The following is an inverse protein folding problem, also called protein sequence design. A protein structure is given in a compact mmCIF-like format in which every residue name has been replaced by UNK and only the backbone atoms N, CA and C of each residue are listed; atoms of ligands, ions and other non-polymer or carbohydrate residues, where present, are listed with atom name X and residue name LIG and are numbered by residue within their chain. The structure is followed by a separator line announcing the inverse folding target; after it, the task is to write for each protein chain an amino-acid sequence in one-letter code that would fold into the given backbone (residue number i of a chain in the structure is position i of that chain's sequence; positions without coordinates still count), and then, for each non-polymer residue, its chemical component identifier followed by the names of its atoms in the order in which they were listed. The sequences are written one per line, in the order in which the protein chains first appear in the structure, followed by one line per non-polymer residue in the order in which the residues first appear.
data_IF_956165649634
#
_entry.id   IF_956165649634
#
_cell.length_a   1.000
_cell.length_b   1.000
_cell.length_c   1.000
_cell.angle_alpha   90.00
_cell.angle_beta   90.00
_cell.angle_gamma   90.00
#
_symmetry.space_group_name_H-M   'P 1'
#
loop_
_entity.id
_entity.type
_entity.pdbx_description
1 polymer ?
#
# COMPACT_ATOMS: atom_id res chain seq x y z
N UNK A 1 -21.82 0.70 -24.82
CA UNK A 1 -22.58 1.92 -23.64
C UNK A 1 -21.35 2.23 -22.49
N UNK A 2 -21.49 3.34 -22.01
CA UNK A 2 -20.18 4.06 -21.58
C UNK A 2 -18.66 4.16 -21.38
N UNK A 3 -18.31 4.59 -22.68
CA UNK A 3 -17.03 5.47 -22.78
C UNK A 3 -17.26 7.01 -22.48
N UNK A 4 -16.97 6.91 -21.19
CA UNK A 4 -17.22 8.24 -21.39
C UNK A 4 -16.62 8.56 -19.74
N UNK A 5 -15.31 8.33 -19.46
CA UNK A 5 -14.00 8.47 -18.10
C UNK A 5 -13.72 10.08 -18.60
N UNK A 6 -15.02 10.72 -17.67
CA UNK A 6 -14.88 12.00 -17.93
C UNK A 6 -13.85 12.20 -17.13
N UNK A 7 -12.98 13.23 -17.49
CA UNK A 7 -12.10 14.10 -16.56
C UNK A 7 -12.11 14.25 -15.44
N UNK A 8 -13.32 14.54 -14.62
CA UNK A 8 -13.55 14.71 -13.59
C UNK A 8 -13.34 13.23 -12.71
N UNK A 9 -13.69 12.27 -13.04
CA UNK A 9 -14.30 11.40 -13.03
C UNK A 9 -12.93 10.58 -12.31
N UNK A 10 -11.92 10.65 -13.19
CA UNK A 10 -9.92 10.19 -13.58
C UNK A 10 -9.44 11.11 -11.76
N UNK A 11 -10.28 12.57 -11.84
CA UNK A 11 -9.37 13.01 -10.98
C UNK A 11 -10.22 12.65 -9.28
N UNK A 12 -11.46 12.52 -9.60
CA UNK A 12 -12.42 11.80 -8.23
C UNK A 12 -11.57 10.73 -7.73
N UNK A 13 -11.42 9.49 -8.67
CA UNK A 13 -10.66 8.10 -8.30
C UNK A 13 -9.49 8.44 -7.80
N UNK A 14 -8.53 9.49 -8.59
CA UNK A 14 -7.27 9.89 -7.54
C UNK A 14 -7.54 10.46 -6.21
N UNK A 15 -8.26 11.29 -5.99
CA UNK A 15 -8.37 11.84 -4.75
C UNK A 15 -9.04 10.92 -3.75
N UNK A 16 -9.72 9.95 -4.29
CA UNK A 16 -10.37 8.65 -3.21
C UNK A 16 -9.22 7.86 -2.73
N UNK A 17 -8.46 7.57 -3.74
CA UNK A 17 -7.31 6.80 -3.48
C UNK A 17 -6.44 7.39 -2.61
N UNK A 18 -6.19 8.84 -2.84
CA UNK A 18 -5.10 9.35 -1.58
C UNK A 18 -5.89 9.69 -0.16
N UNK A 19 -7.39 9.78 -0.01
CA UNK A 19 -7.81 9.56 0.88
C UNK A 19 -7.97 8.27 1.62
N UNK A 20 -8.22 7.32 1.06
CA UNK A 20 -8.40 5.83 1.53
C UNK A 20 -7.03 5.07 1.58
N UNK A 21 -5.94 5.32 0.99
CA UNK A 21 -4.85 4.99 1.12
C UNK A 21 -3.65 5.58 1.79
N UNK A 22 -3.60 7.16 1.31
CA UNK A 22 -2.48 8.13 2.31
C UNK A 22 -3.10 8.73 3.20
N UNK A 23 -4.67 9.49 3.37
CA UNK A 23 -5.09 10.22 4.86
C UNK A 23 -5.35 9.08 5.54
N UNK A 24 -6.36 8.17 5.74
CA UNK A 24 -6.87 7.02 6.61
C UNK A 24 -5.53 6.37 7.25
N UNK A 25 -4.96 5.68 6.39
CA UNK A 25 -3.98 5.03 7.10
C UNK A 25 -2.86 5.95 7.98
N UNK A 26 -2.42 7.09 8.00
CA UNK A 26 -1.75 7.82 8.31
C UNK A 26 -2.15 8.14 9.36
N UNK A 27 -3.89 8.87 9.73
CA UNK A 27 -4.89 9.23 10.56
C UNK A 27 -4.85 7.89 11.74
N UNK A 28 -4.67 6.70 11.01
CA UNK A 28 -5.04 5.92 12.33
C UNK A 28 -4.16 4.95 12.70
N UNK A 29 -2.62 5.50 12.17
CA UNK A 29 -1.85 5.24 12.69
C UNK A 29 -1.41 6.45 14.36
N UNK A 30 -1.30 7.51 13.82
CA UNK A 30 -1.08 8.90 14.63
C UNK A 30 -2.22 8.46 16.21
N UNK A 31 -3.73 8.58 15.77
CA UNK A 31 -4.21 8.72 16.78
C UNK A 31 -4.69 6.86 17.55
N UNK A 32 -4.25 6.04 17.10
CA UNK A 32 -4.34 4.77 17.55
C UNK A 32 -2.32 4.31 18.59
N UNK A 33 -1.77 4.88 18.02
CA UNK A 33 -0.19 3.94 18.33
C UNK A 33 0.56 5.07 19.32
N UNK A 34 0.72 6.40 17.91
CA UNK A 34 1.02 7.56 18.89
C UNK A 34 0.19 8.54 19.52
N UNK A 35 0.23 8.83 20.63
CA UNK A 35 -0.45 9.62 21.62
C UNK A 35 -0.64 11.33 21.04
N UNK A 36 -1.39 11.67 20.52
CA UNK A 36 -1.94 13.40 20.40
C UNK A 36 -0.81 14.53 20.20
N UNK A 37 -0.08 13.95 21.57
CA UNK A 37 1.37 14.91 22.05
C UNK A 37 2.51 14.62 21.20
N UNK A 38 2.77 13.26 20.41
CA UNK A 38 4.33 13.04 19.69
C UNK A 38 3.82 13.76 18.84
N UNK A 39 5.42 14.59 18.73
CA UNK A 39 5.54 15.53 17.42
C UNK A 39 6.76 14.85 16.47
N UNK A 40 6.92 13.69 17.12
CA UNK A 40 7.46 12.14 16.21
C UNK A 40 6.55 11.51 15.32
N UNK A 41 5.71 11.08 15.91
CA UNK A 41 4.83 10.32 15.63
C UNK A 41 3.88 11.54 14.44
N UNK A 42 3.58 12.38 15.04
CA UNK A 42 2.90 13.55 13.93
C UNK A 42 3.59 13.74 12.66
N UNK A 43 5.32 14.19 12.90
CA UNK A 43 6.41 14.14 11.73
C UNK A 43 6.06 12.85 10.44
N UNK A 44 6.46 12.07 11.24
CA UNK A 44 6.36 10.35 10.83
C UNK A 44 4.50 10.11 9.82
N UNK A 45 3.99 10.37 10.63
CA UNK A 45 2.29 10.27 9.82
C UNK A 45 2.41 11.49 8.52
N UNK A 46 2.53 12.56 8.85
CA UNK A 46 2.24 13.39 7.71
C UNK A 46 3.57 13.52 6.42
N UNK A 47 5.10 12.90 6.87
CA UNK A 47 5.43 12.00 5.91
C UNK A 47 4.99 11.30 4.90
N UNK A 48 4.51 10.11 5.55
CA UNK A 48 3.40 9.50 4.70
C UNK A 48 2.17 10.17 3.91
N UNK A 49 1.70 10.76 4.50
CA UNK A 49 0.44 11.55 3.46
C UNK A 49 1.04 12.00 2.60
N UNK A 50 2.28 12.88 2.79
CA UNK A 50 2.89 13.58 1.61
C UNK A 50 3.55 12.58 0.66
N UNK A 51 3.98 12.03 1.17
CA UNK A 51 4.64 10.59 -0.09
C UNK A 51 4.09 10.09 -0.47
N UNK A 52 2.72 9.50 0.20
CA UNK A 52 1.78 9.09 -0.53
C UNK A 52 1.06 9.93 -1.71
N UNK A 53 0.70 10.59 -1.88
CA UNK A 53 0.11 12.40 -2.58
C UNK A 53 1.18 12.31 -3.44
N UNK A 54 2.43 12.13 -3.14
CA UNK A 54 3.44 12.40 -4.39
C UNK A 54 3.49 11.05 -5.00
N UNK A 55 3.30 10.35 -4.65
CA UNK A 55 3.43 8.90 -5.44
C UNK A 55 2.30 8.71 -6.41
N UNK A 56 0.75 9.18 -6.14
CA UNK A 56 0.12 9.42 -6.92
C UNK A 56 0.11 10.12 -7.78
N UNK A 57 0.52 11.20 -7.88
CA UNK A 57 0.75 12.34 -8.69
C UNK A 57 1.70 12.16 -9.87
N UNK A 58 3.14 11.33 -9.39
CA UNK A 58 3.96 10.69 -10.48
C UNK A 58 3.36 9.71 -11.19
N UNK A 59 2.49 8.82 -10.31
CA UNK A 59 1.89 7.67 -11.34
C UNK A 59 0.54 8.48 -11.96
N UNK A 60 -0.35 9.72 -12.21
CA UNK A 60 -0.90 10.10 -12.64
C UNK A 60 -0.63 10.68 -14.10
N UNK A 61 1.03 11.57 -13.70
CA UNK A 61 1.95 11.96 -14.81
C UNK A 61 2.40 11.63 -15.71
N UNK A 62 2.63 9.91 -15.34
CA UNK A 62 3.32 9.15 -16.43
C UNK A 62 2.17 8.07 -17.06
N UNK A 63 0.97 8.27 -16.72
CA UNK A 63 0.18 7.81 -17.56
C UNK A 63 -0.58 8.67 -18.58
N UNK A 64 -0.57 9.97 -18.44
CA UNK A 64 -0.81 10.90 -19.33
C UNK A 64 0.35 11.28 -20.63
N UNK A 65 1.46 10.80 -19.73
CA UNK A 65 2.83 10.74 -20.80
C UNK A 65 2.80 9.50 -21.57
N UNK A 66 2.40 8.46 -21.18
CA UNK A 66 2.06 7.40 -21.88
C UNK A 66 1.56 7.22 -22.79
N UNK A 67 0.19 8.03 -22.26
CA UNK A 67 -1.01 7.62 -23.50
C UNK A 67 -0.78 9.12 -25.16
N UNK A 68 0.02 10.27 -24.67
CA UNK A 68 0.23 10.74 -25.86
C UNK A 68 1.63 10.47 -26.75
N UNK A 69 2.37 8.79 -26.16
CA UNK A 69 3.33 8.38 -26.75
C UNK A 69 2.94 7.08 -27.34
N UNK A 70 2.39 6.85 -28.71
CA UNK A 70 1.77 5.67 -29.44
C UNK A 70 3.27 4.76 -29.23
N UNK A 71 2.94 3.45 -28.60
CA UNK A 71 4.26 3.05 -28.39
C UNK A 71 5.28 2.82 -27.90
N UNK A 72 5.55 3.67 -26.43
CA UNK A 72 6.47 3.76 -25.28
C UNK A 72 6.46 1.95 -24.86
N UNK A 73 7.32 1.66 -24.32
CA UNK A 73 7.49 0.07 -23.60
C UNK A 73 6.95 0.43 -22.54
N UNK A 74 5.82 -0.81 -21.92
CA UNK A 74 5.37 -0.31 -20.94
C UNK A 74 6.59 -0.54 -19.30
N UNK A 75 6.90 1.34 -19.06
CA UNK A 75 8.16 1.21 -18.15
C UNK A 75 7.27 0.41 -16.72
N UNK A 76 8.29 -0.08 -15.84
CA UNK A 76 8.24 -1.15 -14.64
C UNK A 76 7.49 -0.14 -13.77
N UNK A 77 6.83 -0.56 -13.13
CA UNK A 77 5.64 0.01 -11.66
C UNK A 77 7.06 0.16 -11.02
N UNK A 78 7.25 1.17 -10.62
CA UNK A 78 8.74 1.94 -9.53
C UNK A 78 8.30 2.11 -8.67
N UNK A 79 8.51 2.08 -7.33
CA UNK A 79 8.06 2.12 -5.95
C UNK A 79 6.70 0.85 -5.55
N UNK A 80 6.19 1.47 -4.46
CA UNK A 80 5.41 0.63 -3.60
C UNK A 80 4.13 1.16 -4.01
N UNK A 81 3.32 -0.01 -4.40
CA UNK A 81 1.58 0.79 -4.74
C UNK A 81 1.23 1.31 -3.47
N UNK A 82 0.78 2.34 -3.38
CA UNK A 82 0.01 3.29 -2.35
C UNK A 82 -0.93 2.48 -1.64
N UNK A 83 -1.99 1.54 -2.19
CA UNK A 83 -2.66 0.67 -1.61
C UNK A 83 -1.80 -0.30 -0.34
N UNK A 84 -0.65 -0.75 -0.88
CA UNK A 84 0.66 -1.78 -0.28
C UNK A 84 1.31 -0.69 0.70
N UNK A 85 1.30 -0.05 0.57
CA UNK A 85 2.03 1.52 1.51
C UNK A 85 0.76 1.23 2.61
N UNK A 86 -0.20 1.62 2.25
CA UNK A 86 -1.40 1.91 3.42
C UNK A 86 -1.38 0.34 4.23
N UNK A 87 -1.73 -0.76 3.89
CA UNK A 87 -1.23 -2.46 4.60
C UNK A 87 0.02 -2.01 5.28
N UNK A 88 1.01 -1.95 4.59
CA UNK A 88 2.55 -1.68 5.37
C UNK A 88 2.39 -1.43 6.61
N UNK A 89 1.90 0.58 6.43
CA UNK A 89 2.03 1.34 7.47
C UNK A 89 1.53 1.22 9.24
N UNK A 90 0.18 0.20 8.39
CA UNK A 90 -0.76 -0.37 9.88
C UNK A 90 -0.59 -1.71 10.22
N UNK A 91 0.92 -2.51 9.95
CA UNK A 91 1.21 -3.39 10.48
C UNK A 91 1.60 -3.48 11.81
N UNK A 92 2.29 -1.95 12.53
CA UNK A 92 2.50 -2.32 13.85
C UNK A 92 1.00 -2.17 14.48
N UNK A 93 -0.50 -1.64 14.15
CA UNK A 93 -2.00 -1.62 14.71
C UNK A 93 -1.83 -3.12 14.62
N UNK A 94 -1.97 -3.56 13.50
CA UNK A 94 -2.71 -5.05 13.35
C UNK A 94 -2.04 -6.01 13.70
N UNK A 95 -0.82 -5.82 14.43
CA UNK A 95 0.20 -6.68 15.62
C UNK A 95 -0.74 -6.04 16.96
N UNK A 96 -0.68 -4.98 16.98
CA UNK A 96 -1.56 -4.63 18.38
C UNK A 96 -3.00 -5.41 18.71
N UNK A 97 -3.59 -5.60 17.77
CA UNK A 97 -5.06 -6.27 18.05
C UNK A 97 -4.86 -7.81 17.78
N UNK A 98 -3.09 -8.58 17.57
CA UNK A 98 -2.98 -9.67 18.08
C UNK A 98 -2.33 -9.87 19.74
N UNK A 99 -2.43 -9.15 20.19
CA UNK A 99 -2.22 -9.16 21.25
C UNK A 99 -0.22 -8.80 21.89
N UNK A 100 0.15 -8.53 20.67
CA UNK A 100 1.43 -7.86 20.76
C UNK A 100 1.64 -6.28 20.29
N UNK A 101 1.88 -5.75 21.83
CA UNK A 101 1.99 -4.07 22.79
C UNK A 101 3.58 -3.53 21.95
N UNK A 102 4.06 -4.42 21.43
CA UNK A 102 5.19 -3.57 21.55
C UNK A 102 5.53 -2.23 20.14
N UNK A 103 4.67 -2.15 19.92
CA UNK A 103 4.53 -0.78 19.21
C UNK A 103 4.33 0.07 20.10
N UNK A 104 3.10 0.39 21.14
CA UNK A 104 3.37 0.93 22.19
C UNK A 104 4.47 1.04 23.01
N UNK A 105 5.45 0.25 23.16
CA UNK A 105 6.54 0.46 24.01
C UNK A 105 7.72 1.41 22.87
N UNK A 106 8.01 0.94 21.85
CA UNK A 106 8.93 1.62 20.75
C UNK A 106 8.37 2.68 20.01
N UNK A 107 8.01 3.84 20.26
CA UNK A 107 7.44 4.62 19.67
C UNK A 107 8.24 5.08 18.73
N UNK A 108 9.53 5.40 18.79
CA UNK A 108 10.75 5.86 17.98
C UNK A 108 10.67 4.74 16.79
N UNK A 109 10.37 3.50 16.99
CA UNK A 109 11.27 3.03 16.33
C UNK A 109 9.65 2.66 15.07
N UNK A 110 8.77 2.91 15.48
CA UNK A 110 7.72 2.58 14.99
C UNK A 110 7.30 3.90 13.87
N UNK A 111 7.94 5.21 14.83
CA UNK A 111 8.20 6.26 13.50
C UNK A 111 9.63 6.56 12.59
N UNK A 112 10.38 5.59 12.78
CA UNK A 112 11.33 5.41 11.93
C UNK A 112 10.85 4.26 10.72
N UNK A 113 10.12 3.41 10.86
CA UNK A 113 9.62 2.13 10.18
C UNK A 113 8.41 3.03 9.47
N UNK A 114 8.12 3.77 9.62
CA UNK A 114 6.82 4.53 8.43
C UNK A 114 7.96 5.40 8.03
N UNK A 115 8.62 6.27 8.49
CA UNK A 115 9.36 6.97 7.46
C UNK A 115 10.21 6.70 6.43
N UNK A 116 10.66 4.93 6.54
CA UNK A 116 11.43 4.00 5.68
C UNK A 116 9.99 3.87 4.91
N UNK A 117 9.08 3.46 5.15
CA UNK A 117 7.80 2.90 4.03
C UNK A 117 7.41 4.07 3.53
N UNK A 118 7.43 5.36 4.05
CA UNK A 118 6.88 6.81 3.07
C UNK A 118 8.17 6.70 1.95
N UNK A 119 9.48 6.61 2.51
CA UNK A 119 10.33 6.72 1.31
C UNK A 119 10.29 5.70 0.50
N UNK A 120 10.17 4.32 0.75
CA UNK A 120 9.47 3.65 -0.54
C UNK A 120 9.07 3.54 -1.35
N UNK A 121 7.59 4.20 -1.36
CA UNK A 121 6.66 4.91 -1.82
C UNK A 121 6.68 5.46 -3.28
N UNK A 122 7.98 6.44 -3.09
CA UNK A 122 8.64 7.35 -4.27
C UNK A 122 9.92 6.53 -4.29
N UNK A 123 10.22 5.79 -4.24
CA UNK A 123 11.77 5.14 -4.14
C UNK A 123 11.47 4.33 -5.71
N UNK A 124 12.76 4.39 -6.36
CA UNK A 124 12.71 4.25 -7.74
C UNK A 124 13.12 2.25 -7.84
N UNK A 125 12.85 1.84 -6.78
CA UNK A 125 12.98 0.20 -6.75
C UNK A 125 11.55 -0.70 -7.56
N UNK A 126 12.42 -1.22 -8.19
CA UNK A 126 11.48 -2.27 -9.69
C UNK A 126 10.64 -3.39 -8.68
N UNK A 127 9.72 -2.90 -7.98
CA UNK A 127 8.62 -3.62 -7.26
C UNK A 127 8.31 -4.91 -8.56
N UNK A 128 8.31 -6.48 -7.99
CA UNK A 128 8.21 -7.10 -8.87
C UNK A 128 6.78 -7.24 -9.54
N UNK A 129 6.25 -6.86 -10.68
CA UNK A 129 5.30 -7.11 -10.93
C UNK A 129 4.16 -8.21 -11.28
N UNK A 130 3.50 -8.92 -10.95
CA UNK A 130 2.87 -10.00 -10.50
C UNK A 130 2.61 -10.50 -11.74
N UNK A 131 2.46 -9.36 -13.23
CA UNK A 131 2.11 -10.01 -14.19
C UNK A 131 3.23 -10.66 -15.03
N UNK A 132 4.44 -10.89 -14.54
CA UNK A 132 5.99 -11.96 -14.91
C UNK A 132 5.60 -13.40 -14.71
N UNK A 133 4.76 -13.76 -13.99
CA UNK A 133 4.49 -15.56 -13.17
C UNK A 133 3.15 -16.30 -14.22
N UNK A 134 2.77 -16.00 -15.18
CA UNK A 134 1.83 -17.08 -15.42
C UNK A 134 1.53 -18.08 -15.46
N UNK A 135 2.40 -18.31 -14.21
CA UNK A 135 2.79 -20.00 -14.24
C UNK A 135 2.23 -20.45 -13.16
N UNK A 136 1.34 -20.07 -12.64
CA UNK A 136 1.07 -20.56 -10.94
C UNK A 136 -0.51 -21.38 -11.22
N UNK A 137 -1.00 -20.55 -12.00
CA UNK A 137 -2.52 -20.25 -12.52
C UNK A 137 -2.98 -21.16 -13.66
N UNK A 138 -2.64 -22.41 -14.23
CA UNK A 138 -3.07 -23.23 -15.18
C UNK A 138 -4.21 -24.59 -14.67
N UNK A 139 -4.83 -24.19 -13.71
CA UNK A 139 -5.74 -25.16 -13.45
C UNK A 139 -6.75 -24.50 -12.60
N UNK A 140 -7.65 -24.30 -13.38
CA UNK A 140 -8.82 -23.27 -12.70
C UNK A 140 -9.69 -23.76 -11.28
N UNK A 141 -9.27 -25.15 -10.84
CA UNK A 141 -9.21 -25.53 -10.09
C UNK A 141 -8.72 -25.40 -8.68
N UNK A 142 -6.76 -25.10 -9.12
CA UNK A 142 -6.10 -25.00 -8.49
C UNK A 142 -6.30 -23.29 -8.20
N UNK A 143 -6.72 -22.65 -8.59
CA UNK A 143 -7.28 -21.44 -8.57
C UNK A 143 -8.60 -21.17 -7.44
N UNK A 144 -9.28 -21.98 -7.92
CA UNK A 144 -10.90 -22.35 -6.90
C UNK A 144 -10.04 -22.17 -5.10
N UNK A 145 -9.40 -23.65 -5.58
CA UNK A 145 -9.06 -23.85 -4.17
C UNK A 145 -8.02 -22.68 -3.58
N UNK A 146 -7.07 -22.11 -4.01
CA UNK A 146 -6.27 -21.18 -3.43
C UNK A 146 -7.15 -20.33 -2.70
N UNK A 147 -8.29 -19.52 -4.14
CA UNK A 147 -9.10 -18.44 -3.37
C UNK A 147 -9.67 -18.82 -2.37
N UNK A 148 -10.24 -20.04 -2.08
CA UNK A 148 -11.54 -20.44 -0.90
C UNK A 148 -10.43 -20.62 0.04
N UNK A 149 -8.64 -20.82 0.10
CA UNK A 149 -8.90 -20.87 1.49
C UNK A 149 -7.73 -19.79 1.83
N UNK A 150 -7.49 -18.35 0.72
CA UNK A 150 -7.48 -17.11 1.26
C UNK A 150 -8.20 -16.85 1.80
N UNK A 151 -9.41 -16.90 1.38
CA UNK A 151 -11.03 -16.36 1.76
C UNK A 151 -11.20 -17.20 3.31
N UNK A 152 -11.28 -18.10 3.62
CA UNK A 152 -11.28 -18.94 4.71
C UNK A 152 -10.38 -18.25 5.92
N UNK A 153 -8.98 -17.99 5.19
CA UNK A 153 -8.10 -17.28 5.73
C UNK A 153 -8.29 -16.05 6.80
N UNK A 154 -8.91 -15.30 5.55
CA UNK A 154 -9.55 -14.10 5.71
C UNK A 154 -11.00 -14.24 7.32
N UNK A 155 -11.92 -14.77 6.67
CA UNK A 155 -12.70 -14.88 7.74
C UNK A 155 -12.59 -15.25 9.31
N UNK A 156 -11.46 -15.92 9.31
CA UNK A 156 -11.06 -16.97 10.76
C UNK A 156 -9.88 -16.13 11.27
N UNK A 157 -9.06 -15.60 10.30
CA UNK A 157 -7.81 -15.14 10.77
C UNK A 157 -7.04 -13.92 10.70
N UNK A 158 -8.54 -12.26 10.48
CA UNK A 158 -8.47 -11.69 9.24
C UNK A 158 -6.45 -10.59 9.87
N UNK A 159 -6.31 -10.61 10.92
CA UNK A 159 -4.88 -9.80 11.26
C UNK A 159 -4.08 -10.18 10.76
N UNK A 160 -3.47 -11.76 11.16
CA UNK A 160 -2.78 -13.06 10.75
C UNK A 160 -2.52 -12.93 9.09
N UNK A 161 -3.52 -13.13 8.56
CA UNK A 161 -3.47 -13.02 7.03
C UNK A 161 -2.85 -11.94 6.62
N UNK A 162 -3.36 -10.95 6.68
CA UNK A 162 -3.07 -9.10 6.62
C UNK A 162 -1.50 -8.88 6.76
N UNK A 163 -0.84 -9.49 7.82
CA UNK A 163 0.74 -9.28 8.59
C UNK A 163 1.34 -10.69 7.47
N UNK A 164 1.00 -11.80 6.93
CA UNK A 164 1.47 -12.76 6.55
C UNK A 164 1.79 -12.60 4.77
N UNK A 165 0.42 -11.57 4.44
CA UNK A 165 0.75 -11.09 2.85
C UNK A 165 1.68 -9.82 3.27
N UNK A 166 1.26 -9.10 3.68
CA UNK A 166 2.36 -7.42 3.92
C UNK A 166 3.98 -8.57 4.28
N UNK A 167 4.22 -9.32 5.01
CA UNK A 167 5.91 -9.80 5.32
C UNK A 167 6.31 -10.92 4.06
N UNK A 168 5.17 -11.24 3.20
CA UNK A 168 5.62 -11.83 1.78
C UNK A 168 5.93 -10.58 1.06
N UNK A 169 5.06 -9.25 0.61
CA UNK A 169 5.50 -8.77 -0.31
C UNK A 169 7.00 -7.95 0.64
N UNK A 170 7.05 -7.58 1.85
CA UNK A 170 8.51 -6.85 2.22
C UNK A 170 9.66 -7.99 1.11
N UNK A 171 9.49 -9.32 1.56
CA UNK A 171 10.22 -10.24 1.07
C UNK A 171 10.42 -10.28 -0.45
N UNK A 172 9.52 -9.41 -1.35
CA UNK A 172 9.60 -9.82 -2.78
C UNK A 172 10.18 -8.29 -3.22
N UNK A 173 10.47 -7.16 -2.35
CA UNK A 173 11.06 -6.07 -2.51
C UNK A 173 12.64 -6.69 -2.65
N UNK A 174 13.63 -6.45 -3.75
CA UNK A 174 14.99 -6.78 -3.42
C UNK A 174 15.83 -5.96 -2.89
#
# INVERSE_FOLDING_TARGET
LLRSESDLGAQLDSLSDFLSFGIAPGLLIYMSIFNQDSSIGAFACLAFIIFSCLRLALFNVRLESSKALDGAPEHFFTGIPTPMGAVLILLPLTHSFMGYDWAYENLNFVAGYIILISGLLVSRIPTFSIKRKQFFIQSKLGFLVLFSLVSLSMINFLWATLNIFALIYLLTIP
#
